data_IF_761860767173
#
_entry.id   IF_761860767173
#
_cell.length_a   1.000
_cell.length_b   1.000
_cell.length_c   1.000
_cell.angle_alpha   90.00
_cell.angle_beta   90.00
_cell.angle_gamma   90.00
#
_symmetry.space_group_name_H-M   'P 1'
#
loop_
_entity.id
_entity.type
_entity.pdbx_description
1 polymer ?
#
# COMPACT_ATOMS: atom_id res chain seq x y z
N UNK A 1 16.56 36.34 -3.32
CA UNK A 1 15.65 35.70 -1.93
C UNK A 1 15.77 33.87 -2.17
N UNK A 2 16.37 33.86 -1.72
CA UNK A 2 16.92 31.83 -1.26
C UNK A 2 15.39 31.41 -0.62
N UNK A 3 14.96 30.20 -1.94
CA UNK A 3 14.22 28.98 -1.33
C UNK A 3 14.67 28.78 -0.07
N UNK A 4 14.19 28.84 0.93
CA UNK A 4 14.18 27.95 2.30
C UNK A 4 14.32 26.39 1.66
N UNK A 5 15.04 25.78 1.87
CA UNK A 5 15.21 24.54 1.75
C UNK A 5 14.31 23.83 2.83
N UNK A 6 12.94 23.28 1.89
CA UNK A 6 12.07 23.01 2.99
C UNK A 6 12.49 21.49 3.71
N UNK A 7 12.05 21.29 5.19
CA UNK A 7 12.63 19.87 5.42
C UNK A 7 11.47 18.75 5.18
N UNK A 8 12.34 17.63 5.19
CA UNK A 8 11.56 16.55 5.07
C UNK A 8 10.58 16.28 5.84
N UNK A 9 10.44 16.75 7.17
CA UNK A 9 9.11 16.37 7.67
C UNK A 9 7.86 17.71 7.43
N UNK A 10 8.48 18.79 6.90
CA UNK A 10 7.28 19.65 6.42
C UNK A 10 6.89 19.01 5.33
N UNK A 11 7.47 18.90 4.35
CA UNK A 11 7.26 18.38 2.81
C UNK A 11 6.14 16.43 3.19
N UNK A 12 6.38 15.64 4.34
CA UNK A 12 5.46 15.00 4.67
C UNK A 12 4.17 15.39 5.15
N UNK A 13 4.36 16.09 5.86
CA UNK A 13 3.15 17.27 6.67
C UNK A 13 1.71 17.36 5.43
N UNK A 14 2.43 18.44 4.51
CA UNK A 14 2.14 18.82 3.29
C UNK A 14 1.64 17.89 2.32
N UNK A 15 2.30 16.72 2.02
CA UNK A 15 1.99 15.49 1.10
C UNK A 15 0.62 15.04 1.98
N UNK A 16 0.97 14.54 3.65
CA UNK A 16 -0.47 14.12 4.06
C UNK A 16 -1.65 14.95 3.95
N UNK A 17 -1.40 15.93 4.30
CA UNK A 17 -2.18 17.70 4.68
C UNK A 17 -3.32 17.57 3.08
N UNK A 18 -2.55 17.48 1.92
CA UNK A 18 -2.96 17.27 0.61
C UNK A 18 -3.58 15.98 -0.21
N UNK A 19 -3.15 14.70 0.20
CA UNK A 19 -4.04 14.07 0.24
C UNK A 19 -5.68 13.96 1.31
N UNK A 20 -5.29 14.26 2.10
CA UNK A 20 -6.84 14.25 2.86
C UNK A 20 -7.86 14.80 3.06
N UNK A 21 -7.50 16.20 2.25
CA UNK A 21 -8.10 17.68 2.01
C UNK A 21 -9.13 17.53 0.64
N UNK A 22 -8.37 16.37 0.22
CA UNK A 22 -9.23 15.87 -1.29
C UNK A 22 -10.70 14.89 -1.18
N UNK A 23 -11.28 15.52 -1.78
CA UNK A 23 -12.99 14.81 -1.93
C UNK A 23 -12.55 13.96 -3.09
N UNK A 24 -12.16 14.46 -4.16
CA UNK A 24 -11.51 13.29 -5.42
C UNK A 24 -10.36 12.78 -5.28
N UNK A 25 -10.26 11.45 -6.13
CA UNK A 25 -9.35 10.26 -5.60
C UNK A 25 -8.33 11.13 -6.30
N UNK A 26 -7.13 11.33 -5.88
CA UNK A 26 -5.71 11.51 -6.22
C UNK A 26 -5.01 10.24 -6.24
N UNK A 27 -4.68 10.39 -7.99
CA UNK A 27 -3.76 9.24 -8.26
C UNK A 27 -2.73 9.42 -8.64
N UNK A 28 -1.38 9.45 -7.42
CA UNK A 28 -0.07 9.79 -7.42
C UNK A 28 0.35 9.27 -8.18
N UNK A 29 1.36 10.08 -9.80
CA UNK A 29 1.89 9.35 -10.92
C UNK A 29 3.60 8.00 -10.33
N UNK A 30 3.63 8.03 -8.90
CA UNK A 30 4.96 7.61 -8.48
C UNK A 30 5.32 6.15 -9.47
N UNK A 31 3.91 5.05 -9.30
CA UNK A 31 4.24 3.82 -9.89
C UNK A 31 2.63 3.10 -10.46
N UNK A 32 2.83 3.57 -11.29
CA UNK A 32 1.20 2.88 -12.38
C UNK A 32 1.58 1.56 -13.03
N UNK A 33 0.69 0.60 -12.76
CA UNK A 33 0.92 -0.19 -13.37
C UNK A 33 -0.50 -1.68 -13.83
N UNK A 34 -1.37 -1.05 -13.14
CA UNK A 34 -2.62 -1.75 -13.46
C UNK A 34 -2.98 -3.08 -13.45
N UNK A 35 -2.28 -4.06 -12.63
CA UNK A 35 -2.39 -5.27 -12.47
C UNK A 35 -3.12 -5.79 -11.21
N UNK A 36 -4.05 -5.59 -11.06
CA UNK A 36 -4.79 -6.76 -9.64
C UNK A 36 -4.25 -8.16 -9.35
N UNK A 37 -3.83 -9.10 -10.26
CA UNK A 37 -2.92 -10.26 -9.97
C UNK A 37 -1.94 -9.93 -9.30
N UNK A 38 -1.20 -9.14 -8.93
CA UNK A 38 0.41 -8.66 -8.36
C UNK A 38 0.08 -8.33 -6.94
N UNK A 39 -0.90 -8.10 -6.91
CA UNK A 39 -0.63 -7.65 -5.31
C UNK A 39 0.12 -8.54 -4.11
N UNK A 40 -0.30 -10.00 -3.99
CA UNK A 40 0.62 -10.24 -3.05
C UNK A 40 2.10 -10.78 -3.54
N UNK A 41 2.49 -11.33 -5.04
CA UNK A 41 3.51 -11.24 -5.44
C UNK A 41 4.67 -10.07 -5.39
N UNK A 42 3.91 -9.09 -5.52
CA UNK A 42 4.86 -7.38 -5.25
C UNK A 42 5.31 -7.18 -3.92
N UNK A 43 3.74 -7.67 -2.94
CA UNK A 43 4.40 -7.58 -1.74
C UNK A 43 5.53 -8.18 -1.36
N UNK A 44 5.32 -9.84 -1.38
CA UNK A 44 6.74 -10.90 -1.14
C UNK A 44 7.72 -10.36 -2.11
N UNK A 45 7.88 -10.00 -2.95
CA UNK A 45 9.23 -9.12 -4.09
C UNK A 45 9.84 -8.16 -3.04
N UNK A 46 8.99 -7.37 -2.18
CA UNK A 46 9.21 -5.82 -1.11
C UNK A 46 10.00 -6.43 0.11
N UNK A 47 8.60 -7.47 0.50
CA UNK A 47 9.46 -8.55 1.61
C UNK A 47 10.84 -9.16 1.65
N UNK A 48 11.01 -9.70 1.06
CA UNK A 48 12.05 -10.36 0.66
C UNK A 48 13.42 -9.71 -0.05
N UNK A 49 12.96 -8.14 -0.39
CA UNK A 49 14.27 -7.32 -0.57
C UNK A 49 14.59 -6.86 0.86
N UNK A 50 13.58 -6.76 1.30
CA UNK A 50 13.79 -6.27 2.86
C UNK A 50 14.55 -7.05 4.05
N UNK A 51 14.00 -8.45 3.59
CA UNK A 51 14.80 -9.78 4.09
C UNK A 51 16.43 -10.07 4.22
N UNK A 52 16.40 -9.57 2.77
CA UNK A 52 17.88 -9.94 2.46
C UNK A 52 18.89 -8.45 2.61
N UNK A 53 18.38 -7.32 2.87
CA UNK A 53 18.83 -5.88 3.17
C UNK A 53 19.51 -5.11 1.99
N UNK A 54 18.64 -5.24 1.33
CA UNK A 54 18.19 -4.60 -0.53
C UNK A 54 17.68 -3.16 -0.78
N UNK A 55 18.90 -2.46 -0.66
CA UNK A 55 18.61 -0.81 -1.13
C UNK A 55 17.07 -0.07 -1.72
N UNK A 56 16.66 -1.53 -2.45
CA UNK A 56 15.28 -1.17 -3.19
C UNK A 56 14.15 -1.05 -2.50
N UNK A 57 14.69 -0.98 -1.16
CA UNK A 57 13.10 -1.30 -0.30
C UNK A 57 11.76 -0.59 -0.07
N UNK A 58 12.40 0.58 0.03
CA UNK A 58 11.29 1.41 -0.03
C UNK A 58 10.82 2.09 -1.29
N UNK A 59 11.09 1.61 -2.48
CA UNK A 59 10.36 1.94 -3.87
C UNK A 59 9.62 0.57 -3.77
N UNK A 60 9.97 -0.60 -3.35
CA UNK A 60 8.90 -1.74 -3.96
C UNK A 60 7.93 -1.43 -3.01
N UNK A 61 8.06 -1.64 -1.56
CA UNK A 61 6.63 -0.95 -1.07
C UNK A 61 6.01 0.22 -1.51
N UNK A 62 6.88 1.22 -2.11
CA UNK A 62 5.82 2.01 -2.82
C UNK A 62 5.26 1.76 -4.76
N UNK A 63 5.85 0.73 -4.95
CA UNK A 63 5.31 0.08 -5.78
C UNK A 63 4.13 -0.97 -6.12
N UNK A 64 4.15 -1.48 -4.43
CA UNK A 64 3.38 -2.36 -4.28
C UNK A 64 2.07 -1.35 -3.60
N UNK A 65 1.76 -0.41 -2.97
CA UNK A 65 1.03 0.23 -2.42
C UNK A 65 0.71 0.96 -3.29
N UNK A 66 0.91 1.47 -4.66
CA UNK A 66 0.17 2.26 -5.84
C UNK A 66 -0.46 0.92 -6.33
N UNK A 67 -0.07 -0.37 -6.24
CA UNK A 67 -1.17 -2.05 -6.77
C UNK A 67 -2.22 -1.66 -6.10
N UNK A 68 -2.17 -1.49 -4.60
CA UNK A 68 -3.52 -1.52 -3.83
C UNK A 68 -4.49 -0.17 -4.03
N UNK A 69 -3.54 0.52 -4.40
CA UNK A 69 -4.67 2.02 -4.94
C UNK A 69 -5.08 1.60 -6.26
N UNK A 70 -4.30 1.42 -7.01
CA UNK A 70 -4.96 1.20 -8.45
C UNK A 70 -6.61 0.20 -8.26
N UNK A 71 -6.03 -0.94 -7.31
CA UNK A 71 -7.02 -2.32 -7.22
C UNK A 71 -8.18 -1.09 -6.66
N UNK A 72 -8.20 -0.73 -5.41
CA UNK A 72 -9.29 0.20 -4.57
C UNK A 72 -10.03 1.04 -5.48
N UNK A 73 -9.08 1.64 -6.46
CA UNK A 73 -9.67 2.95 -7.52
C UNK A 73 -11.06 1.45 -9.04
N UNK A 74 -10.67 0.52 -9.33
CA UNK A 74 -11.27 -0.68 -10.02
C UNK A 74 -12.25 -1.05 -9.27
N UNK A 75 -11.90 -1.89 -8.09
CA UNK A 75 -13.26 -1.89 -7.13
C UNK A 75 -14.99 -0.60 -7.58
N UNK A 76 -13.85 0.71 -7.11
CA UNK A 76 -15.33 1.54 -6.93
C UNK A 76 -16.14 2.39 -8.29
N UNK A 77 -15.08 2.20 -9.57
CA UNK A 77 -15.22 2.02 -10.36
C UNK A 77 -16.48 0.56 -11.26
N UNK A 78 -16.28 -0.41 -10.50
CA UNK A 78 -17.21 -1.77 -10.78
C UNK A 78 -18.36 -1.89 -9.68
N UNK A 79 -18.08 -1.17 -8.73
CA UNK A 79 -19.89 -0.72 -8.06
C UNK A 79 -21.14 -0.88 -8.38
N UNK A 80 -21.81 -1.91 -8.42
CA UNK A 80 -23.00 -1.75 -9.57
C UNK A 80 -24.13 -2.80 -8.88
N UNK A 81 -24.55 -3.96 -9.54
CA UNK A 81 -25.64 -5.02 -9.23
C UNK A 81 -24.94 -5.94 -8.19
N UNK A 82 -25.87 -6.49 -7.55
CA UNK A 82 -25.65 -7.63 -6.83
C UNK A 82 -24.67 -8.16 -7.16
N UNK A 83 -24.77 -9.31 -7.89
CA UNK A 83 -23.75 -9.49 -8.50
C UNK A 83 -22.73 -9.44 -8.90
N UNK A 84 -22.44 -8.02 -9.54
CA UNK A 84 -21.18 -7.24 -9.68
C UNK A 84 -20.63 -6.72 -8.11
N UNK A 85 -21.60 -6.61 -7.17
CA UNK A 85 -21.01 -5.87 -5.57
C UNK A 85 -20.10 -7.53 -5.09
N UNK A 86 -20.64 -8.63 -5.34
CA UNK A 86 -19.97 -9.73 -4.71
C UNK A 86 -18.76 -9.71 -5.17
N UNK A 87 -18.10 -9.89 -6.45
CA UNK A 87 -16.91 -10.01 -7.27
C UNK A 87 -16.25 -8.82 -6.98
N UNK A 88 -16.77 -7.19 -6.44
CA UNK A 88 -15.99 -5.90 -5.73
C UNK A 88 -15.51 -6.31 -4.32
N UNK A 89 -16.53 -6.84 -3.42
CA UNK A 89 -16.14 -7.15 -2.14
C UNK A 89 -15.40 -8.11 -1.84
N UNK A 90 -14.90 -9.25 -2.82
CA UNK A 90 -13.74 -10.59 -2.68
C UNK A 90 -13.04 -9.55 -3.27
N UNK A 91 -12.61 -8.80 -4.44
CA UNK A 91 -11.46 -7.82 -4.50
C UNK A 91 -10.91 -7.06 -3.25
N UNK A 92 -12.13 -5.93 -2.65
CA UNK A 92 -11.28 -5.61 -1.46
C UNK A 92 -11.06 -6.08 -0.34
N UNK A 93 -11.48 -7.11 -0.23
CA UNK A 93 -11.10 -7.87 1.04
C UNK A 93 -9.41 -8.39 1.08
N UNK A 94 -9.38 -9.12 -0.44
CA UNK A 94 -7.89 -9.15 -0.92
C UNK A 94 -7.19 -8.28 -0.54
N UNK A 95 -7.86 -7.18 -0.80
CA UNK A 95 -6.88 -5.48 -0.62
C UNK A 95 -6.23 -5.66 1.01
N UNK A 96 -7.69 -5.67 2.04
CA UNK A 96 -8.06 -5.76 3.34
C UNK A 96 -6.48 -7.03 3.75
N UNK A 97 -6.59 -7.74 3.29
CA UNK A 97 -5.73 -9.03 4.03
C UNK A 97 -4.21 -9.03 3.25
N UNK A 98 -4.25 -8.15 1.84
CA UNK A 98 -2.76 -7.75 1.97
C UNK A 98 -2.15 -6.94 3.23
N UNK A 99 -3.01 -5.51 3.13
CA UNK A 99 -2.31 -4.63 4.16
C UNK A 99 -2.31 -4.91 5.67
N UNK A 100 -2.81 -6.32 5.84
CA UNK A 100 -2.26 -6.88 7.10
C UNK A 100 -1.20 -7.52 7.13
N UNK A 101 -0.99 -8.35 5.75
CA UNK A 101 0.19 -8.77 5.75
C UNK A 101 1.51 -8.57 5.88
N UNK A 102 1.21 -7.16 5.00
CA UNK A 102 2.38 -5.99 5.37
C UNK A 102 2.28 -5.66 6.30
N UNK A 103 1.50 -5.71 7.34
CA UNK A 103 1.67 -5.11 8.97
C UNK A 103 2.88 -6.11 9.78
N UNK A 104 2.09 -7.52 9.46
CA UNK A 104 2.78 -8.56 10.05
C UNK A 104 3.87 -8.91 9.50
N UNK A 105 4.70 -8.47 8.07
CA UNK A 105 5.82 -8.46 7.83
C UNK A 105 6.51 -7.75 8.25
N UNK A 106 6.10 -6.08 8.90
CA UNK A 106 6.75 -4.89 9.21
C UNK A 106 7.04 -5.01 10.69
N UNK A 107 5.76 -6.01 11.28
CA UNK A 107 5.92 -6.36 13.00
C UNK A 107 7.34 -7.99 12.68
N UNK A 108 7.87 -8.09 11.91
CA UNK A 108 9.36 -9.25 12.08
C UNK A 108 10.44 -8.44 12.14
N UNK A 109 10.66 -7.23 12.03
CA UNK A 109 11.56 -5.84 11.97
C UNK A 109 11.39 -4.76 12.73
N UNK A 110 10.19 -4.54 13.16
CA UNK A 110 10.20 -3.63 14.41
C UNK A 110 10.97 -4.14 15.86
N UNK A 111 11.48 -3.03 16.48
CA UNK A 111 12.66 -3.34 17.71
C UNK A 111 11.85 -3.38 18.88
N UNK A 112 10.71 -2.68 18.52
CA UNK A 112 9.58 -2.10 19.71
C UNK A 112 8.84 -3.43 20.17
N UNK A 113 8.30 -4.49 19.27
CA UNK A 113 7.94 -5.70 19.23
C UNK A 113 6.64 -5.51 19.32
N UNK A 114 5.82 -4.58 18.95
CA UNK A 114 4.21 -3.97 19.32
C UNK A 114 3.34 -5.01 18.47
N UNK A 115 3.09 -5.78 19.06
CA UNK A 115 1.48 -6.48 19.10
C UNK A 115 2.02 -8.16 19.19
N UNK A 116 1.33 -8.76 18.05
CA UNK A 116 1.44 -10.20 18.27
C UNK A 116 1.49 -10.61 16.77
N UNK A 117 2.33 -11.55 15.83
CA UNK A 117 1.93 -12.24 14.78
C UNK A 117 0.57 -13.28 14.73
N UNK A 118 0.15 -13.46 13.88
CA UNK A 118 -0.95 -14.97 13.68
C UNK A 118 -0.65 -15.40 13.94
N UNK A 119 -1.26 -16.82 14.83
CA UNK A 119 -0.90 -18.50 14.78
C UNK A 119 -0.28 -19.12 13.13
N UNK A 120 0.77 -19.12 13.32
CA UNK A 120 0.89 -20.01 11.54
C UNK A 120 0.28 -21.49 11.92
N UNK A 121 -0.25 -22.17 10.65
CA UNK A 121 -0.75 -23.44 10.97
C UNK A 121 -0.01 -24.36 10.42
N UNK A 122 0.70 -24.97 11.26
CA UNK A 122 2.40 -26.11 10.73
C UNK A 122 1.63 -26.57 9.68
#
# INVERSE_FOLDING_TARGET
MSKATQTKEEQIQELIQWYQNSLTLKVGEACQDGCLELIFPRLERAAMNQANGGDATVSRYAIWANTLRDCIIACIRDLGGDAENREVIKKLVLVANALSAFSDIQALYDPMKIGSLPPRKA
#
